data_IF_906753165974
#
_entry.id   IF_906753165974
#
_cell.length_a   1.000
_cell.length_b   1.000
_cell.length_c   1.000
_cell.angle_alpha   90.00
_cell.angle_beta   90.00
_cell.angle_gamma   90.00
#
_symmetry.space_group_name_H-M   'P 1'
#
loop_
_entity.id
_entity.type
_entity.pdbx_description
1 polymer ?
#
# COMPACT_ATOMS: atom_id res chain seq x y z
N UNK A 1 37.78 5.00 -12.32
CA UNK A 1 36.31 4.92 -11.91
C UNK A 1 35.67 4.90 -11.08
N UNK A 2 35.62 6.36 -10.22
CA UNK A 2 35.53 6.37 -8.98
C UNK A 2 34.12 6.04 -8.89
N UNK A 3 33.24 5.56 -8.15
CA UNK A 3 31.75 5.24 -7.52
C UNK A 3 30.98 6.72 -7.48
N UNK A 4 30.18 7.52 -8.41
CA UNK A 4 29.56 8.48 -8.14
C UNK A 4 28.63 7.92 -6.85
N UNK A 5 28.51 8.70 -6.01
CA UNK A 5 27.49 8.84 -4.63
C UNK A 5 26.56 8.39 -5.29
N UNK A 6 25.84 7.40 -5.16
CA UNK A 6 24.39 7.08 -5.13
C UNK A 6 23.74 8.27 -4.84
N UNK A 7 22.85 8.60 -5.13
CA UNK A 7 21.85 9.96 -4.69
C UNK A 7 20.77 9.10 -3.95
N UNK A 8 20.58 9.28 -2.38
CA UNK A 8 19.63 8.41 -1.73
C UNK A 8 18.86 8.38 -1.98
N UNK A 9 17.99 7.31 -1.95
CA UNK A 9 16.15 7.18 -2.38
C UNK A 9 15.65 8.06 -1.72
N UNK A 10 14.28 8.54 -2.01
CA UNK A 10 13.46 9.57 -1.53
C UNK A 10 13.20 8.88 -0.02
N UNK A 11 13.52 7.66 0.03
CA UNK A 11 12.71 6.95 1.43
C UNK A 11 14.11 6.62 2.32
N UNK A 12 15.34 6.79 2.04
CA UNK A 12 16.22 6.96 2.90
C UNK A 12 16.60 8.37 3.13
N UNK A 13 16.19 8.99 2.17
CA UNK A 13 16.37 10.69 2.69
C UNK A 13 15.30 11.36 3.95
N UNK A 14 14.39 10.76 3.78
CA UNK A 14 13.39 10.82 4.98
C UNK A 14 13.73 10.01 6.29
N UNK A 15 14.19 8.76 6.17
CA UNK A 15 14.69 7.73 7.25
C UNK A 15 15.48 8.48 8.07
N UNK A 16 16.76 9.07 7.16
CA UNK A 16 17.89 10.03 7.50
C UNK A 16 17.25 10.88 8.46
N UNK A 17 16.87 11.86 8.19
CA UNK A 17 15.88 13.04 8.69
C UNK A 17 15.38 12.93 10.07
N UNK A 18 14.19 11.50 10.14
CA UNK A 18 13.41 11.27 11.30
C UNK A 18 14.72 10.87 12.21
N UNK A 19 15.66 9.91 11.60
CA UNK A 19 16.99 9.62 12.74
C UNK A 19 17.29 10.47 13.20
N UNK A 20 17.61 11.81 12.76
CA UNK A 20 18.32 12.85 13.12
C UNK A 20 17.39 13.35 13.67
N UNK A 21 15.87 13.90 13.57
CA UNK A 21 14.77 14.16 14.57
C UNK A 21 15.24 13.54 16.05
N UNK A 22 14.91 11.97 15.83
CA UNK A 22 14.89 11.36 17.30
C UNK A 22 15.93 11.38 17.96
N UNK A 23 17.55 11.50 17.19
CA UNK A 23 18.25 12.34 17.98
C UNK A 23 18.43 13.24 18.85
N UNK A 24 17.59 14.64 18.29
CA UNK A 24 17.55 15.82 18.12
C UNK A 24 17.01 16.25 19.18
N UNK A 25 15.82 15.14 19.27
CA UNK A 25 14.69 15.30 20.36
C UNK A 25 14.75 15.25 21.86
N UNK A 26 14.40 16.77 22.14
CA UNK A 26 14.48 16.78 23.94
C UNK A 26 14.56 15.60 24.99
N UNK A 27 14.64 15.20 25.89
CA UNK A 27 15.01 14.21 27.00
C UNK A 27 13.57 14.84 27.39
N UNK A 28 13.04 13.98 28.62
CA UNK A 28 11.84 14.29 28.91
C UNK A 28 12.06 13.64 30.57
N UNK A 29 13.03 14.25 31.63
CA UNK A 29 12.67 13.79 33.17
C UNK A 29 11.58 12.66 33.23
N UNK A 30 11.82 12.13 34.19
CA UNK A 30 10.97 11.41 35.09
C UNK A 30 9.85 12.64 35.20
N UNK A 31 10.53 13.35 36.32
CA UNK A 31 9.47 14.14 37.51
C UNK A 31 8.67 15.24 35.96
N UNK A 32 8.76 15.30 34.72
CA UNK A 32 8.05 16.25 34.08
C UNK A 32 7.21 15.33 33.11
N UNK A 33 7.58 14.39 32.83
CA UNK A 33 7.17 13.41 32.02
C UNK A 33 5.17 13.23 32.36
N UNK A 34 5.10 13.27 33.68
CA UNK A 34 3.54 13.25 34.31
C UNK A 34 2.56 14.32 34.07
N UNK A 35 3.71 15.52 33.87
CA UNK A 35 2.51 17.13 33.62
C UNK A 35 2.29 17.46 32.12
N UNK A 36 3.45 16.64 31.55
CA UNK A 36 3.18 16.66 30.03
C UNK A 36 2.02 15.80 29.68
N UNK A 37 2.10 14.64 30.01
CA UNK A 37 0.74 13.47 30.19
C UNK A 37 -0.50 14.22 30.28
N UNK A 38 -0.49 14.89 31.55
CA UNK A 38 -2.04 15.83 32.02
C UNK A 38 -2.00 16.82 31.13
N UNK A 39 -1.03 17.92 30.83
CA UNK A 39 -1.58 18.63 29.81
C UNK A 39 -1.98 18.57 28.21
N UNK A 40 -1.22 17.15 27.99
CA UNK A 40 -1.63 16.61 26.58
C UNK A 40 -2.81 16.07 26.71
N UNK A 41 -3.61 15.01 27.71
CA UNK A 41 -4.55 15.07 27.54
C UNK A 41 -5.63 15.70 27.59
N UNK A 42 -5.16 17.03 28.35
CA UNK A 42 -6.56 18.47 28.45
C UNK A 42 -6.06 18.93 27.10
N UNK A 43 -5.60 18.33 26.14
CA UNK A 43 -5.25 19.00 24.83
C UNK A 43 -4.40 20.01 24.53
N UNK A 44 -3.15 20.20 25.31
CA UNK A 44 -2.00 20.65 25.07
C UNK A 44 -1.41 20.53 24.03
N UNK A 45 -1.35 21.09 22.93
CA UNK A 45 -0.70 20.56 21.67
C UNK A 45 1.06 21.03 21.94
N UNK A 46 1.76 21.82 22.61
CA UNK A 46 2.88 21.73 22.96
C UNK A 46 3.57 20.22 23.41
N UNK A 47 2.13 20.08 24.65
CA UNK A 47 3.26 18.66 25.13
C UNK A 47 2.89 17.70 24.57
N UNK A 48 1.98 17.52 23.98
CA UNK A 48 1.91 16.32 22.36
C UNK A 48 3.24 16.24 22.00
N UNK A 49 3.46 17.44 20.74
CA UNK A 49 4.61 17.81 20.20
C UNK A 49 5.66 17.53 20.79
N UNK A 50 6.09 17.56 21.65
CA UNK A 50 7.59 17.11 22.50
C UNK A 50 7.20 15.88 23.54
N UNK A 51 6.03 15.34 23.62
CA UNK A 51 5.68 13.52 23.81
C UNK A 51 5.85 12.89 22.52
N UNK A 52 5.42 12.87 21.43
CA UNK A 52 5.69 12.60 20.20
C UNK A 52 7.29 12.65 19.80
N UNK A 53 8.14 13.74 19.54
CA UNK A 53 9.06 13.88 19.57
C UNK A 53 10.25 13.09 19.81
N UNK A 54 9.76 12.83 21.38
CA UNK A 54 10.86 12.64 22.68
C UNK A 54 10.45 10.84 22.50
N UNK A 55 9.78 10.18 21.54
CA UNK A 55 9.68 9.02 21.74
C UNK A 55 9.58 8.90 20.11
N UNK A 56 9.92 9.47 18.91
CA UNK A 56 10.12 8.78 17.52
C UNK A 56 11.44 7.93 17.68
N UNK A 57 12.14 7.90 18.61
CA UNK A 57 13.57 6.72 18.71
C UNK A 57 12.81 5.45 18.71
N UNK A 58 12.15 5.17 19.73
CA UNK A 58 11.34 3.69 19.80
C UNK A 58 10.43 3.58 19.16
N UNK A 59 9.52 4.10 18.25
CA UNK A 59 8.77 4.64 16.98
C UNK A 59 9.49 3.81 15.77
N UNK A 60 10.71 4.28 15.54
CA UNK A 60 11.82 3.94 14.41
C UNK A 60 12.03 2.47 14.46
N UNK A 61 12.22 2.17 16.05
CA UNK A 61 12.42 0.33 16.46
C UNK A 61 11.80 -0.29 16.05
N UNK A 62 10.55 0.40 16.57
CA UNK A 62 9.39 -0.73 16.57
C UNK A 62 8.85 -1.10 14.95
N UNK A 63 8.86 0.29 13.75
CA UNK A 63 9.00 0.14 12.95
C UNK A 63 10.15 -1.03 12.18
N UNK A 64 11.58 -0.81 12.02
CA UNK A 64 12.61 -1.28 11.77
C UNK A 64 12.16 -3.03 12.26
N UNK A 65 11.70 -3.07 13.47
CA UNK A 65 11.29 -4.85 13.68
C UNK A 65 10.13 -5.35 12.40
N UNK A 66 9.31 -4.72 11.92
CA UNK A 66 8.21 -4.63 11.23
C UNK A 66 8.97 -4.82 9.38
N UNK A 67 10.52 -4.30 9.18
CA UNK A 67 10.57 -4.61 7.76
C UNK A 67 10.21 -5.81 6.83
N UNK A 68 10.37 -5.53 5.55
CA UNK A 68 10.33 -6.63 4.56
C UNK A 68 8.97 -7.44 4.83
N UNK A 69 7.72 -6.70 5.47
CA UNK A 69 6.38 -7.63 5.68
C UNK A 69 5.11 -6.75 4.37
N UNK A 70 5.63 -6.01 3.43
CA UNK A 70 4.82 -5.29 2.40
C UNK A 70 5.05 -3.93 2.39
N UNK A 71 5.38 -3.25 3.62
CA UNK A 71 5.45 -2.20 3.72
C UNK A 71 6.77 -1.36 3.66
N UNK A 72 6.98 -0.16 3.20
CA UNK A 72 8.21 0.23 3.45
C UNK A 72 8.43 1.09 4.55
N UNK A 73 9.67 0.81 5.07
CA UNK A 73 9.49 1.49 6.33
C UNK A 73 9.45 3.11 6.59
N UNK A 74 9.19 3.84 5.54
CA UNK A 74 8.83 5.22 5.83
C UNK A 74 7.40 4.96 6.39
N UNK A 75 6.28 3.98 5.62
CA UNK A 75 5.13 4.35 5.53
C UNK A 75 4.76 3.13 6.94
N UNK A 76 5.68 2.41 7.23
CA UNK A 76 5.37 2.04 8.71
C UNK A 76 5.92 2.80 9.54
N UNK A 77 6.47 3.49 9.46
CA UNK A 77 6.60 5.14 10.56
C UNK A 77 5.56 5.99 10.56
N UNK A 78 5.03 6.12 9.39
CA UNK A 78 3.48 6.76 9.18
C UNK A 78 2.32 6.54 10.38
N UNK A 79 2.40 5.12 9.94
CA UNK A 79 1.24 4.05 10.41
C UNK A 79 1.71 4.20 11.74
N UNK A 80 2.22 3.68 12.20
CA UNK A 80 3.15 3.99 13.99
C UNK A 80 2.59 5.09 14.49
N UNK A 81 3.09 6.47 13.25
CA UNK A 81 2.81 8.04 14.42
C UNK A 81 1.18 7.91 14.56
N UNK A 82 0.58 7.94 13.89
CA UNK A 82 -0.96 7.53 13.99
C UNK A 82 -1.22 7.19 15.59
N UNK A 83 -0.83 6.09 16.19
CA UNK A 83 -0.79 5.03 17.11
C UNK A 83 -0.41 5.96 17.96
N UNK A 84 1.16 6.08 17.98
CA UNK A 84 1.98 7.01 18.81
C UNK A 84 1.15 8.08 19.94
N UNK A 85 0.65 9.04 18.25
CA UNK A 85 -0.52 10.54 18.06
C UNK A 85 -1.94 10.36 19.33
N UNK A 86 -2.45 8.57 18.85
CA UNK A 86 -3.47 7.86 19.83
C UNK A 86 -3.18 7.83 21.14
N UNK A 87 -1.75 7.63 21.43
CA UNK A 87 -1.60 7.26 22.51
C UNK A 87 -1.00 8.58 23.63
N UNK A 88 -0.43 9.49 23.03
CA UNK A 88 -0.13 10.87 23.43
C UNK A 88 -1.17 11.55 24.05
N UNK A 89 -2.70 11.03 23.17
CA UNK A 89 -3.88 11.97 23.16
C UNK A 89 -4.70 11.51 24.45
N UNK A 90 -4.61 9.90 24.36
CA UNK A 90 -5.57 9.07 25.37
C UNK A 90 -4.63 8.71 26.48
N UNK A 91 -3.67 8.97 26.50
CA UNK A 91 -3.86 8.14 28.14
C UNK A 91 -3.76 9.21 29.45
N UNK A 92 -4.20 8.08 30.30
CA UNK A 92 -4.38 9.22 31.25
C UNK A 92 -3.23 8.65 32.50
N UNK A 93 -3.09 9.48 33.11
CA UNK A 93 -2.35 9.66 34.95
C UNK A 93 -3.11 8.53 35.83
N UNK A 94 -4.65 7.90 35.86
CA UNK A 94 -4.98 6.57 36.05
C UNK A 94 -4.49 5.16 35.47
N UNK A 95 -4.02 5.44 34.27
CA UNK A 95 -3.67 3.97 33.43
C UNK A 95 -2.80 3.13 34.26
N UNK A 96 -3.05 1.93 34.50
CA UNK A 96 -2.22 1.31 35.21
C UNK A 96 -0.97 0.81 35.00
N UNK A 97 -0.77 1.47 33.88
CA UNK A 97 0.61 0.64 32.81
C UNK A 97 1.25 1.68 32.93
N UNK A 98 2.74 1.49 32.87
CA UNK A 98 3.40 2.96 32.29
C UNK A 98 3.62 3.41 30.55
N UNK A 99 3.37 4.43 30.05
CA UNK A 99 3.31 4.86 29.29
C UNK A 99 3.83 4.60 28.10
N UNK A 100 5.13 4.33 28.25
CA UNK A 100 5.58 3.23 27.24
C UNK A 100 5.41 2.09 26.22
N UNK A 101 4.79 1.41 27.50
CA UNK A 101 4.15 0.22 27.54
C UNK A 101 2.74 0.44 26.59
N UNK A 102 2.08 1.48 27.19
CA UNK A 102 0.84 1.32 26.13
C UNK A 102 1.57 2.06 24.59
N UNK A 103 2.13 3.15 24.52
CA UNK A 103 2.51 3.26 23.39
C UNK A 103 3.05 2.52 22.78
N UNK A 104 3.77 1.74 22.92
CA UNK A 104 4.40 0.20 22.09
C UNK A 104 3.24 -0.31 21.80
N UNK A 105 2.10 -0.59 22.68
CA UNK A 105 1.10 -1.26 21.87
C UNK A 105 -0.22 -0.30 20.77
N UNK A 106 -0.19 0.90 20.76
CA UNK A 106 -0.83 1.47 19.54
C UNK A 106 0.01 1.71 18.90
N UNK A 107 0.90 1.79 19.30
CA UNK A 107 2.27 2.09 17.75
C UNK A 107 2.09 0.47 17.11
N UNK A 108 1.87 -0.60 17.99
CA UNK A 108 1.90 -1.72 17.26
C UNK A 108 0.56 -2.74 16.53
N UNK A 109 -0.53 -2.26 17.16
CA UNK A 109 -2.03 -2.22 16.66
C UNK A 109 -2.00 -1.26 15.17
N UNK A 110 -1.55 -0.10 15.41
CA UNK A 110 -1.85 0.52 13.85
C UNK A 110 -1.00 -0.33 13.03
N UNK A 111 0.39 -0.21 13.23
CA UNK A 111 1.06 -0.86 11.85
C UNK A 111 1.09 -2.35 11.65
N UNK A 112 0.38 -3.28 12.79
CA UNK A 112 0.25 -4.42 12.39
C UNK A 112 -1.58 -4.78 11.36
N UNK A 113 -1.83 -3.43 11.79
CA UNK A 113 -3.61 -3.48 10.92
C UNK A 113 -3.44 -2.76 9.67
N UNK A 114 -1.87 -1.96 9.30
CA UNK A 114 -2.04 -1.77 7.80
C UNK A 114 -1.05 -3.14 7.57
N UNK A 115 -0.23 -3.36 7.84
CA UNK A 115 0.35 -4.34 7.00
C UNK A 115 -0.92 -5.92 6.70
N UNK A 116 -1.93 -5.86 7.52
CA UNK A 116 -3.08 -6.93 7.40
C UNK A 116 -3.84 -6.13 5.94
N UNK A 117 -3.99 -5.25 5.80
CA UNK A 117 -4.46 -4.65 4.89
C UNK A 117 -3.76 -4.75 3.78
N UNK A 118 -2.50 -4.16 3.44
CA UNK A 118 -1.95 -4.21 2.49
C UNK A 118 -1.62 -5.90 1.97
N UNK A 119 -1.39 -7.20 2.99
CA UNK A 119 -1.53 -8.48 2.59
C UNK A 119 -2.71 -8.32 2.20
N UNK A 120 -4.20 -8.29 2.28
CA UNK A 120 -5.06 -8.35 1.78
C UNK A 120 -5.55 -7.86 0.42
N UNK A 121 -4.54 -6.57 0.09
CA UNK A 121 -5.16 -6.18 -0.94
C UNK A 121 -4.29 -7.10 -2.36
N UNK A 122 -2.73 -7.12 -1.92
CA UNK A 122 -2.25 -8.24 -2.55
C UNK A 122 -3.00 -9.57 -2.87
N UNK A 123 -3.65 -10.32 -1.57
CA UNK A 123 -4.39 -11.61 -2.47
C UNK A 123 -5.25 -10.92 -3.18
N UNK A 124 -5.96 -10.50 -3.12
CA UNK A 124 -7.32 -10.33 -3.76
C UNK A 124 -7.21 -9.74 -5.23
N UNK A 125 -5.71 -8.87 -5.54
CA UNK A 125 -5.34 -9.15 -6.90
C UNK A 125 -4.72 -10.00 -7.37
N UNK A 126 -4.19 -11.01 -6.73
CA UNK A 126 -3.64 -12.58 -6.89
C UNK A 126 -5.20 -13.26 -7.37
N UNK A 127 -6.04 -13.44 -6.69
CA UNK A 127 -7.33 -13.98 -7.11
C UNK A 127 -8.00 -13.32 -8.04
N UNK A 128 -8.04 -11.88 -8.16
CA UNK A 128 -8.50 -11.34 -9.55
C UNK A 128 -7.78 -11.43 -10.86
N UNK A 129 -6.27 -11.58 -10.70
CA UNK A 129 -5.57 -12.03 -11.75
C UNK A 129 -5.69 -13.23 -12.06
N UNK A 130 -6.14 -14.84 -11.34
CA UNK A 130 -6.32 -15.92 -11.45
C UNK A 130 -7.62 -15.99 -11.91
N UNK A 131 -9.01 -15.22 -11.90
CA UNK A 131 -10.46 -14.89 -12.38
C UNK A 131 -10.13 -14.48 -13.99
N UNK A 132 -8.92 -13.57 -13.76
CA UNK A 132 -9.21 -12.97 -15.51
C UNK A 132 -8.64 -14.37 -16.18
N UNK A 133 -7.41 -14.72 -16.11
CA UNK A 133 -6.84 -16.10 -16.99
C UNK A 133 -8.11 -16.92 -16.74
N UNK A 134 -8.78 -17.36 -16.16
CA UNK A 134 -9.90 -18.32 -16.27
C UNK A 134 -11.15 -18.07 -16.97
N UNK A 135 -11.08 -17.05 -17.03
CA UNK A 135 -12.30 -15.94 -18.00
C UNK A 135 -12.17 -16.11 -19.20
N UNK A 136 -10.71 -15.27 -19.41
CA UNK A 136 -10.13 -15.31 -21.04
C UNK A 136 -10.28 -17.00 -21.62
N UNK A 137 -9.64 -17.60 -20.42
CA UNK A 137 -9.75 -19.52 -21.02
C UNK A 137 -11.11 -20.14 -21.73
N UNK A 138 -12.04 -19.49 -20.74
CA UNK A 138 -13.73 -19.78 -20.89
C UNK A 138 -14.37 -19.09 -22.13
N UNK A 139 -13.35 -18.10 -22.50
CA UNK A 139 -14.28 -17.01 -23.50
C UNK A 139 -13.57 -17.75 -24.41
N UNK A 140 -12.32 -17.75 -24.99
CA UNK A 140 -11.62 -18.51 -25.97
C UNK A 140 -12.52 -19.77 -25.89
N UNK A 141 -12.70 -21.05 -25.44
CA UNK A 141 -13.32 -22.30 -25.42
C UNK A 141 -14.72 -22.35 -25.73
N UNK A 142 -15.24 -21.56 -25.32
CA UNK A 142 -16.88 -21.22 -25.68
C UNK A 142 -17.08 -20.68 -26.83
N UNK A 143 -16.25 -19.37 -27.03
CA UNK A 143 -16.53 -19.14 -28.88
C UNK A 143 -16.34 -19.72 -29.66
N UNK A 144 -15.34 -20.71 -29.27
CA UNK A 144 -14.49 -21.75 -30.72
C UNK A 144 -16.26 -23.03 -30.59
N UNK A 145 -16.19 -23.09 -29.55
CA UNK A 145 -17.67 -23.76 -29.80
C UNK A 145 -18.93 -23.52 -30.22
N UNK A 146 -19.21 -22.31 -30.35
CA UNK A 146 -20.40 -21.75 -30.22
C UNK A 146 -19.78 -20.85 -31.95
N UNK A 147 -18.42 -20.95 -32.33
CA UNK A 147 -18.23 -20.34 -33.58
C UNK A 147 -18.94 -18.23 -33.65
N UNK A 148 -19.01 -18.03 -32.67
CA UNK A 148 -19.42 -16.63 -32.32
C UNK A 148 -18.75 -16.39 -31.20
N UNK A 149 -18.71 -14.81 -30.87
CA UNK A 149 -18.47 -13.83 -29.42
C UNK A 149 -19.50 -15.22 -28.46
N UNK A 150 -19.20 -15.46 -26.96
CA UNK A 150 -19.91 -16.10 -26.36
C UNK A 150 -20.57 -14.77 -25.58
N UNK A 151 -21.71 -15.18 -25.02
CA UNK A 151 -22.05 -14.50 -23.93
C UNK A 151 -21.97 -14.32 -22.27
N UNK A 152 -21.75 -12.96 -21.63
CA UNK A 152 -21.53 -13.39 -19.81
C UNK A 152 -22.17 -14.71 -19.31
N UNK A 153 -23.48 -15.05 -19.94
CA UNK A 153 -24.20 -16.26 -19.00
C UNK A 153 -23.55 -17.33 -19.89
N UNK A 154 -23.57 -17.73 -20.98
CA UNK A 154 -22.39 -18.89 -21.70
C UNK A 154 -21.38 -18.74 -20.78
N UNK A 155 -20.60 -17.95 -20.41
CA UNK A 155 -19.52 -17.92 -19.77
C UNK A 155 -19.11 -18.01 -18.22
N UNK A 156 -20.28 -17.78 -17.43
CA UNK A 156 -20.48 -17.71 -16.34
C UNK A 156 -21.37 -19.51 -16.13
N UNK A 157 -22.00 -20.17 -16.84
CA UNK A 157 -22.20 -21.57 -16.75
C UNK A 157 -20.81 -22.44 -17.00
N UNK A 158 -20.16 -21.42 -18.32
CA UNK A 158 -18.92 -22.70 -18.69
C UNK A 158 -18.00 -22.64 -17.38
N UNK A 159 -17.89 -21.64 -16.05
CA UNK A 159 -16.86 -21.45 -15.03
C UNK A 159 -17.55 -22.00 -13.60
N UNK A 160 -19.08 -22.07 -13.62
CA UNK A 160 -19.91 -21.99 -12.45
C UNK A 160 -20.03 -21.12 -11.26
N UNK A 161 -19.85 -19.46 -12.27
CA UNK A 161 -19.70 -18.33 -11.99
C UNK A 161 -21.05 -17.59 -11.89
N UNK A 162 -21.31 -16.47 -10.85
CA UNK A 162 -22.55 -15.94 -11.09
C UNK A 162 -22.27 -14.97 -12.44
N UNK A 163 -23.65 -14.82 -12.53
CA UNK A 163 -23.21 -13.46 -13.92
C UNK A 163 -22.90 -12.29 -13.60
N UNK A 164 -23.06 -11.73 -12.75
CA UNK A 164 -22.25 -9.99 -11.90
C UNK A 164 -21.24 -10.23 -11.74
N UNK A 165 -20.52 -11.75 -11.09
CA UNK A 165 -18.59 -11.87 -11.11
C UNK A 165 -18.51 -11.94 -12.64
N UNK A 166 -18.95 -12.59 -13.42
CA UNK A 166 -18.33 -12.88 -15.05
C UNK A 166 -18.13 -11.53 -15.73
N UNK A 167 -19.24 -10.63 -15.33
CA UNK A 167 -19.34 -9.34 -15.85
C UNK A 167 -18.80 -8.33 -15.27
N UNK A 168 -17.86 -8.35 -14.32
CA UNK A 168 -17.05 -7.83 -13.33
C UNK A 168 -16.07 -8.23 -13.93
N UNK A 169 -15.62 -9.34 -14.17
CA UNK A 169 -14.48 -9.89 -14.54
C UNK A 169 -14.13 -9.77 -15.97
N UNK A 170 -14.82 -9.80 -16.27
CA UNK A 170 -15.08 -9.74 -18.30
C UNK A 170 -14.69 -7.82 -18.30
N UNK A 171 -15.33 -6.89 -17.52
CA UNK A 171 -14.78 -5.30 -17.47
C UNK A 171 -13.68 -4.93 -16.91
N UNK A 172 -13.07 -6.16 -15.76
CA UNK A 172 -11.61 -5.73 -15.81
C UNK A 172 -10.45 -6.39 -16.86
N UNK A 173 -10.79 -7.59 -17.16
CA UNK A 173 -10.11 -7.70 -18.70
C UNK A 173 -10.34 -6.76 -20.28
N UNK A 174 -12.01 -6.22 -20.67
CA UNK A 174 -11.50 -5.71 -21.29
C UNK A 174 -10.85 -4.15 -20.81
N UNK A 175 -10.85 -4.03 -19.98
CA UNK A 175 -9.47 -2.61 -19.54
C UNK A 175 -8.57 -2.81 -19.85
N UNK A 176 -7.62 -4.17 -18.79
CA UNK A 176 -6.74 -4.14 -19.01
C UNK A 176 -6.07 -4.55 -20.60
N UNK A 177 -7.14 -5.08 -21.18
CA UNK A 177 -6.77 -5.23 -23.07
C UNK A 177 -6.53 -3.79 -23.83
N UNK A 178 -7.13 -3.01 -23.58
CA UNK A 178 -7.35 -1.52 -23.96
C UNK A 178 -5.82 -1.04 -23.69
N UNK A 179 -5.83 -0.86 -22.54
CA UNK A 179 -4.41 -0.40 -21.47
C UNK A 179 -3.63 -1.02 -22.47
N UNK A 180 -3.29 -2.36 -22.90
CA UNK A 180 -1.78 -3.15 -23.39
C UNK A 180 -1.91 -2.27 -24.95
N UNK A 181 -3.10 -2.47 -25.44
CA UNK A 181 -3.20 -2.12 -27.18
C UNK A 181 -2.99 -0.70 -27.28
N UNK A 182 -3.46 0.18 -26.25
CA UNK A 182 -2.69 1.71 -26.36
C UNK A 182 -1.42 2.11 -26.17
N UNK A 183 -0.80 1.17 -25.10
CA UNK A 183 0.85 1.09 -25.26
C UNK A 183 1.25 0.50 -26.32
N UNK A 184 0.99 -0.57 -26.72
CA UNK A 184 1.63 -1.07 -28.28
C UNK A 184 1.19 -0.26 -29.32
N UNK A 185 0.33 0.56 -29.78
CA UNK A 185 0.20 1.83 -30.44
C UNK A 185 1.15 2.67 -30.57
N UNK A 186 1.48 3.26 -29.55
CA UNK A 186 2.58 4.23 -28.93
C UNK A 186 4.09 3.92 -29.30
N UNK A 187 4.42 2.91 -29.87
CA UNK A 187 5.48 2.02 -30.23
C UNK A 187 5.95 1.83 -32.06
N UNK A 188 4.15 2.18 -32.23
CA UNK A 188 3.78 2.16 -33.99
C UNK A 188 4.46 3.63 -34.17
N UNK A 189 5.72 3.49 -35.32
CA UNK A 189 5.93 4.77 -35.90
C UNK A 189 5.12 4.51 -37.40
N UNK A 190 3.92 5.45 -37.28
CA UNK A 190 2.77 5.42 -38.67
C UNK A 190 3.18 5.81 -40.02
N UNK A 191 4.80 6.32 -40.10
CA UNK A 191 5.30 6.75 -41.02
C UNK A 191 6.64 5.30 -41.55
N UNK A 192 6.55 4.36 -41.19
CA UNK A 192 7.50 3.22 -41.30
C UNK A 192 6.33 2.39 -41.61
N UNK A 193 4.81 2.00 -42.07
CA UNK A 193 4.52 1.03 -42.14
C UNK A 193 3.78 1.25 -43.73
N UNK A 194 5.08 1.05 -44.47
CA UNK A 194 4.92 1.05 -45.94
C UNK A 194 3.35 -0.21 -46.28
N UNK A 195 2.34 0.36 -46.22
CA UNK A 195 1.22 -0.21 -46.72
C UNK A 195 1.52 -0.95 -48.48
N UNK A 196 1.60 -2.58 -48.88
CA UNK A 196 1.33 -2.68 -49.99
C UNK A 196 0.38 -2.77 -50.62
N UNK A 197 -0.14 -1.73 -51.07
CA UNK A 197 -1.58 -1.29 -52.02
C UNK A 197 -1.56 -2.53 -53.58
N UNK A 198 -0.87 -3.32 -53.50
CA UNK A 198 -0.59 -4.49 -54.69
C UNK A 198 -1.55 -5.66 -54.04
N UNK A 199 -2.77 -5.52 -53.86
CA UNK A 199 -4.42 -6.53 -53.47
C UNK A 199 -4.30 -6.94 -55.29
N UNK A 200 -3.89 -7.84 -55.95
CA UNK A 200 -3.83 -8.38 -57.00
C UNK A 200 -5.21 -9.17 -57.28
N UNK A 201 -6.01 -7.67 -58.01
CA UNK A 201 -7.18 -8.04 -58.69
C UNK A 201 -7.21 -8.73 -60.08
N UNK A 202 -7.27 -10.24 -59.80
CA UNK A 202 -7.81 -10.56 -61.01
C UNK A 202 -9.27 -12.08 -60.32
#
# INVERSE_FOLDING_TARGET
MGAEPVEPSSDESVMQDLRRQARQAPRIETGERKDLLERSAAGDRASQERLVASNLGMLIQLAEAREDKGLSLPDLVQEGSLGLVEAVRGFTSSDQTDFAAFAKQKIGEKMDAALATEAAAVRDAELLVNAANDYERAELLVARDLHRAPTSTEIAEKLEWTVERTEYVARVVAEARRRHDEELLAFIDPDAIEIDDSVDGE
#
